data_IF_287780450441
#
_entry.id   IF_287780450441
#
_cell.length_a   1.000
_cell.length_b   1.000
_cell.length_c   1.000
_cell.angle_alpha   90.00
_cell.angle_beta   90.00
_cell.angle_gamma   90.00
#
_symmetry.space_group_name_H-M   'P 1'
#
loop_
_entity.id
_entity.type
_entity.pdbx_description
1 polymer ?
#
# COMPACT_ATOMS: atom_id res chain seq x y z
N UNK A 1 -12.58 14.76 -5.46
CA UNK A 1 -11.41 13.86 -5.17
C UNK A 1 -11.25 12.89 -6.20
N UNK A 2 -9.88 12.64 -6.38
CA UNK A 2 -9.72 11.69 -7.25
C UNK A 2 -9.84 10.46 -7.06
N UNK A 3 -10.31 9.61 -7.87
CA UNK A 3 -10.36 7.90 -7.69
C UNK A 3 -9.64 7.10 -6.62
N UNK A 4 -8.53 7.59 -6.85
CA UNK A 4 -6.97 6.54 -6.06
C UNK A 4 -7.55 6.59 -4.68
N UNK A 5 -7.82 8.64 -4.35
CA UNK A 5 -7.71 9.18 -3.12
C UNK A 5 -8.65 8.71 -2.59
N UNK A 6 -9.80 8.47 -3.31
CA UNK A 6 -10.66 7.86 -2.16
C UNK A 6 -10.94 6.53 -1.64
N UNK A 7 -10.32 5.86 -2.67
CA UNK A 7 -10.04 4.38 -2.43
C UNK A 7 -9.13 4.11 -1.50
N UNK A 8 -7.93 5.12 -1.29
CA UNK A 8 -7.20 4.82 -0.12
C UNK A 8 -7.78 5.18 1.16
N UNK A 9 -8.80 6.03 1.25
CA UNK A 9 -9.31 6.52 2.43
C UNK A 9 -10.63 5.72 2.91
N UNK A 10 -11.08 5.25 2.38
CA UNK A 10 -11.89 3.92 2.35
C UNK A 10 -10.91 3.16 2.81
N UNK A 11 -10.34 2.68 2.27
CA UNK A 11 -8.95 1.02 2.72
C UNK A 11 -8.59 1.72 4.09
N UNK A 12 -8.10 2.83 4.56
CA UNK A 12 -7.41 3.72 5.64
C UNK A 12 -8.62 3.13 7.07
N UNK A 13 -9.99 3.34 6.57
CA UNK A 13 -10.72 2.71 7.31
C UNK A 13 -11.55 1.94 7.84
N UNK A 14 -11.21 0.73 6.37
CA UNK A 14 -11.75 -0.78 6.18
C UNK A 14 -10.39 -1.53 7.31
N UNK A 15 -9.24 -0.60 6.99
CA UNK A 15 -8.05 -1.64 8.05
C UNK A 15 -8.29 -0.50 9.41
N UNK A 16 -8.35 0.37 9.66
CA UNK A 16 -8.77 0.57 11.09
C UNK A 16 -10.30 0.13 11.98
N UNK A 17 -11.20 -0.26 11.07
CA UNK A 17 -12.48 -0.90 11.55
C UNK A 17 -12.22 -2.51 11.82
N UNK A 18 -11.22 -2.52 11.34
CA UNK A 18 -10.99 -4.55 11.60
C UNK A 18 -11.91 -5.47 12.00
N UNK A 19 -13.03 -5.61 10.64
CA UNK A 19 -14.10 -6.57 11.36
C UNK A 19 -13.85 -7.56 11.41
N UNK A 20 -12.93 -8.21 11.07
CA UNK A 20 -12.45 -9.56 10.96
C UNK A 20 -12.43 -9.90 12.40
N UNK A 21 -11.92 -9.02 13.21
CA UNK A 21 -11.14 -9.17 14.48
C UNK A 21 -12.43 -10.13 15.26
N UNK A 22 -14.10 -9.08 14.86
CA UNK A 22 -14.99 -9.69 15.89
C UNK A 22 -15.77 -10.47 15.08
N UNK A 23 -14.91 -11.40 13.53
CA UNK A 23 -15.38 -12.37 13.23
C UNK A 23 -16.61 -12.29 11.84
N UNK A 24 -16.04 -10.86 11.62
CA UNK A 24 -17.31 -10.28 10.64
C UNK A 24 -16.55 -10.36 9.13
N UNK A 25 -15.63 -11.56 8.47
CA UNK A 25 -15.43 -12.09 7.56
C UNK A 25 -16.25 -11.39 6.13
N UNK A 26 -17.24 -11.93 6.38
CA UNK A 26 -18.25 -11.54 5.31
C UNK A 26 -18.11 -10.12 4.64
N UNK A 27 -18.24 -8.92 6.48
CA UNK A 27 -18.59 -7.68 6.05
C UNK A 27 -17.26 -7.25 5.50
N UNK A 28 -16.22 -8.01 5.81
CA UNK A 28 -14.87 -7.23 5.82
C UNK A 28 -14.75 -7.36 4.07
N UNK A 29 -15.00 -8.78 3.61
CA UNK A 29 -14.52 -9.09 1.99
C UNK A 29 -15.86 -8.41 1.67
N UNK A 30 -17.16 -7.99 1.77
CA UNK A 30 -17.76 -7.28 0.88
C UNK A 30 -17.56 -6.27 0.87
N UNK A 31 -17.08 -4.68 1.82
CA UNK A 31 -16.47 -3.44 2.05
C UNK A 31 -15.09 -4.11 0.98
N UNK A 32 -14.28 -4.34 1.11
CA UNK A 32 -12.70 -4.60 0.48
C UNK A 32 -13.73 -4.60 -1.37
N UNK A 33 -14.37 -5.56 -1.22
CA UNK A 33 -14.64 -5.80 -2.93
C UNK A 33 -15.21 -4.67 -3.48
N UNK A 34 -16.08 -3.83 -2.76
CA UNK A 34 -16.88 -2.82 -2.83
C UNK A 34 -16.10 -1.73 -3.29
N UNK A 35 -15.15 -1.46 -2.44
CA UNK A 35 -13.92 -0.22 -2.60
C UNK A 35 -13.35 -0.15 -3.88
N UNK A 36 -12.74 -1.37 -4.30
CA UNK A 36 -12.10 -1.89 -5.08
C UNK A 36 -13.02 -1.08 -6.54
N UNK A 37 -14.44 -1.77 -6.56
CA UNK A 37 -14.82 -2.24 -7.84
C UNK A 37 -15.41 -0.64 -8.08
N UNK A 38 -15.48 0.00 -7.06
CA UNK A 38 -16.38 1.38 -7.57
C UNK A 38 -14.81 2.58 -7.92
N UNK A 39 -13.46 2.03 -7.01
CA UNK A 39 -12.37 2.80 -7.72
C UNK A 39 -12.05 2.00 -9.25
N UNK A 40 -12.35 0.70 -9.72
CA UNK A 40 -12.29 0.37 -11.15
C UNK A 40 -12.93 1.23 -12.22
N UNK A 41 -14.16 1.47 -11.46
CA UNK A 41 -15.12 1.93 -12.52
C UNK A 41 -14.96 3.66 -12.42
N UNK A 42 -14.40 4.41 -11.57
CA UNK A 42 -14.17 5.35 -11.61
C UNK A 42 -12.77 6.18 -12.54
N UNK A 43 -12.13 4.76 -12.53
CA UNK A 43 -10.70 4.71 -13.38
C UNK A 43 -10.63 4.30 -14.45
N UNK A 44 -11.17 3.52 -14.84
CA UNK A 44 -11.19 2.93 -16.30
C UNK A 44 -12.62 3.13 -16.68
N UNK A 45 -14.01 3.74 -16.30
CA UNK A 45 -14.46 4.03 -16.91
C UNK A 45 -15.86 2.87 -17.47
N UNK A 46 -15.61 1.83 -16.32
CA UNK A 46 -16.43 0.46 -16.62
C UNK A 46 -17.69 0.31 -15.70
N UNK A 47 -18.43 -0.24 -15.52
CA UNK A 47 -19.50 -0.35 -14.83
C UNK A 47 -18.86 -1.39 -13.65
N UNK A 48 -18.09 -1.52 -12.89
CA UNK A 48 -17.20 -2.49 -12.10
C UNK A 48 -18.61 -3.09 -11.58
N UNK A 49 -19.45 -2.33 -10.48
CA UNK A 49 -19.89 -2.46 -9.41
C UNK A 49 -20.75 -3.79 -9.95
N UNK A 50 -21.31 -3.47 -11.61
CA UNK A 50 -22.46 -4.55 -11.73
C UNK A 50 -21.86 -5.58 -12.81
N UNK A 51 -20.78 -5.70 -13.28
CA UNK A 51 -19.88 -6.80 -13.73
C UNK A 51 -19.64 -7.98 -12.87
N UNK A 52 -19.51 -8.91 -13.39
CA UNK A 52 -18.99 -10.17 -12.21
C UNK A 52 -17.46 -10.45 -12.08
N UNK A 53 -16.64 -11.26 -11.09
CA UNK A 53 -15.91 -11.18 -10.87
C UNK A 53 -14.99 -11.64 -12.03
N UNK A 54 -15.23 -12.60 -13.35
CA UNK A 54 -14.73 -13.32 -14.29
C UNK A 54 -14.43 -11.65 -15.38
N UNK A 55 -15.90 -11.16 -15.46
CA UNK A 55 -15.06 -9.70 -16.67
C UNK A 55 -14.33 -8.96 -15.97
N UNK A 56 -14.49 -8.20 -14.92
CA UNK A 56 -13.75 -7.51 -14.35
C UNK A 56 -12.04 -7.96 -14.14
N UNK A 57 -11.69 -9.23 -14.32
CA UNK A 57 -10.63 -10.10 -14.31
C UNK A 57 -9.82 -10.19 -15.36
N UNK A 58 -11.00 -10.31 -16.47
CA UNK A 58 -10.65 -10.11 -18.24
C UNK A 58 -10.16 -9.10 -18.68
N UNK A 59 -10.69 -7.75 -17.57
CA UNK A 59 -10.23 -6.48 -18.15
C UNK A 59 -8.47 -6.35 -17.92
N UNK A 60 -8.43 -7.01 -17.03
CA UNK A 60 -6.46 -6.53 -16.28
C UNK A 60 -5.22 -7.91 -17.04
N UNK A 61 -6.56 -8.86 -17.67
CA UNK A 61 -5.85 -9.84 -18.19
C UNK A 61 -4.65 -9.64 -19.33
N UNK A 62 -5.09 -8.88 -20.36
CA UNK A 62 -4.70 -8.67 -21.90
C UNK A 62 -3.42 -7.17 -21.86
N UNK A 63 -3.04 -6.69 -20.45
CA UNK A 63 -2.87 -5.24 -20.67
C UNK A 63 -1.45 -5.65 -19.68
N UNK A 64 -0.01 -5.43 -20.40
CA UNK A 64 0.98 -5.94 -19.75
C UNK A 64 1.27 -4.92 -18.83
N UNK A 65 0.81 -3.80 -18.58
CA UNK A 65 0.78 -2.65 -17.57
C UNK A 65 0.01 -2.85 -16.57
N UNK A 66 -1.09 -3.94 -16.19
CA UNK A 66 -1.82 -4.69 -15.44
C UNK A 66 -1.46 -5.84 -14.89
N UNK A 67 -0.53 -6.65 -15.62
CA UNK A 67 -0.35 -8.04 -15.24
C UNK A 67 0.19 -8.03 -14.20
N UNK A 68 1.46 -6.84 -13.45
CA UNK A 68 2.43 -7.22 -12.29
C UNK A 68 0.88 -7.25 -11.01
N UNK A 69 -0.01 -6.13 -11.09
CA UNK A 69 -1.28 -6.18 -10.38
C UNK A 69 -2.89 -7.45 -10.49
N UNK A 70 -2.41 -7.93 -11.96
CA UNK A 70 -3.51 -9.05 -12.11
C UNK A 70 -3.71 -9.96 -11.06
N UNK A 71 -3.02 -10.62 -10.09
CA UNK A 71 -2.92 -11.40 -9.33
C UNK A 71 -3.23 -10.96 -7.84
N UNK A 72 -2.99 -9.55 -7.81
CA UNK A 72 -3.20 -8.94 -6.32
C UNK A 72 -4.98 -9.07 -6.62
N UNK A 73 -5.64 -8.78 -7.56
CA UNK A 73 -7.02 -8.09 -7.92
C UNK A 73 -7.61 -9.65 -7.59
N UNK A 74 -6.89 -10.31 -8.22
CA UNK A 74 -7.57 -11.87 -8.60
C UNK A 74 -7.50 -12.58 -7.24
N UNK A 75 -6.35 -12.68 -6.70
CA UNK A 75 -6.94 -12.80 -4.98
C UNK A 75 -7.83 -12.25 -4.60
N UNK A 76 -8.05 -11.21 -4.48
CA UNK A 76 -8.92 -10.04 -3.01
C UNK A 76 -10.46 -10.80 -3.92
N UNK A 77 -11.07 -10.21 -5.41
CA UNK A 77 -12.17 -11.21 -5.74
C UNK A 77 -12.72 -12.26 -5.81
N UNK A 78 -11.68 -13.27 -5.78
CA UNK A 78 -11.86 -14.51 -5.70
C UNK A 78 -12.48 -15.03 -4.25
N UNK A 79 -11.76 -14.91 -3.69
CA UNK A 79 -11.54 -14.87 -1.94
C UNK A 79 -13.05 -14.05 -1.13
N UNK A 80 -13.25 -13.05 -2.22
CA UNK A 80 -14.42 -12.13 -1.87
C UNK A 80 -15.66 -13.22 -1.48
N UNK A 81 -15.92 -13.49 -2.89
CA UNK A 81 -16.69 -14.73 -3.41
C UNK A 81 -17.14 -15.75 -2.78
N UNK A 82 -15.65 -16.00 -2.15
CA UNK A 82 -16.01 -16.91 -1.60
C UNK A 82 -15.78 -16.97 0.29
N UNK A 83 -15.83 -15.85 0.56
CA UNK A 83 -16.27 -15.53 1.87
C UNK A 83 -17.77 -15.33 1.95
N UNK A 84 -18.30 -14.40 0.79
CA UNK A 84 -19.89 -13.79 0.81
C UNK A 84 -20.56 -14.22 0.60
N UNK A 85 -20.16 -15.53 -0.25
CA UNK A 85 -21.12 -16.49 -0.90
C UNK A 85 -21.40 -18.23 -0.21
N UNK A 86 -19.64 -18.39 -0.20
CA UNK A 86 -19.64 -20.32 0.17
C UNK A 86 -19.31 -20.30 1.46
N UNK A 87 -19.20 -18.83 2.40
CA UNK A 87 -19.51 -19.17 3.62
C UNK A 87 -17.76 -19.63 4.41
N UNK A 88 -16.60 -19.63 3.04
CA UNK A 88 -15.57 -19.39 3.27
C UNK A 88 -14.96 -18.52 4.93
N UNK A 89 -14.28 -19.52 5.67
CA UNK A 89 -13.59 -18.35 6.87
C UNK A 89 -12.15 -18.24 6.48
N UNK A 90 -11.52 -17.37 6.06
CA UNK A 90 -10.45 -17.14 5.67
C UNK A 90 -9.17 -17.14 6.82
N UNK A 91 -7.94 -17.55 6.50
CA UNK A 91 -6.94 -17.27 7.39
C UNK A 91 -6.53 -16.05 8.10
N UNK A 92 -6.53 -16.06 8.81
CA UNK A 92 -5.80 -15.09 9.60
C UNK A 92 -4.65 -14.17 8.73
N UNK A 93 -3.96 -14.65 8.53
CA UNK A 93 -3.24 -13.46 7.45
C UNK A 93 -3.48 -13.28 5.94
N UNK A 94 -4.71 -13.95 5.56
CA UNK A 94 -5.33 -13.54 4.26
C UNK A 94 -5.98 -12.15 4.56
N UNK A 95 -6.45 -11.55 5.31
CA UNK A 95 -7.13 -10.55 5.62
C UNK A 95 -6.08 -9.39 4.94
N UNK A 96 -4.78 -9.28 6.06
CA UNK A 96 -3.64 -8.31 5.72
C UNK A 96 -3.37 -8.44 4.37
N UNK A 97 -3.20 -9.94 3.70
CA UNK A 97 -2.54 -9.99 2.09
C UNK A 97 -3.97 -9.72 1.39
N UNK A 98 -5.01 -9.45 1.50
CA UNK A 98 -5.75 -8.83 1.05
C UNK A 98 -5.88 -7.57 0.86
N UNK A 99 -5.64 -6.54 2.04
CA UNK A 99 -5.78 -5.33 2.41
C UNK A 99 -4.04 -4.98 1.61
N UNK A 100 -3.26 -5.17 2.00
CA UNK A 100 -1.72 -4.99 1.10
C UNK A 100 -2.37 -4.66 -0.46
N UNK A 101 -3.00 -5.86 -0.99
CA UNK A 101 -3.30 -5.87 -2.22
C UNK A 101 -3.63 -5.17 -2.67
N UNK A 102 -5.02 -4.62 -2.24
CA UNK A 102 -5.57 -3.78 -2.60
C UNK A 102 -5.11 -2.45 -2.49
N UNK A 103 -4.31 -1.61 -1.67
CA UNK A 103 -3.29 -0.78 -1.58
C UNK A 103 -2.47 -0.93 -2.90
N UNK A 104 -1.70 -1.47 -2.93
CA UNK A 104 -0.83 -2.39 -4.17
C UNK A 104 -1.44 -1.86 -5.47
N UNK A 105 -2.50 -2.37 -5.74
CA UNK A 105 -3.74 -2.59 -6.75
C UNK A 105 -4.14 -1.02 -6.66
N UNK A 106 -4.66 0.13 -5.76
CA UNK A 106 -4.92 1.05 -6.20
C UNK A 106 -3.67 2.00 -6.79
N UNK A 107 -2.44 2.12 -5.95
CA UNK A 107 -1.49 2.74 -5.93
C UNK A 107 -0.54 2.50 -7.05
N UNK A 108 -0.51 1.15 -7.81
CA UNK A 108 -0.15 0.66 -9.24
C UNK A 108 -0.86 1.26 -10.20
N UNK A 109 -2.26 1.39 -10.21
CA UNK A 109 -3.01 1.83 -11.39
C UNK A 109 -3.61 2.96 -11.14
N UNK A 110 -3.44 3.67 -10.63
CA UNK A 110 -3.61 5.40 -10.20
C UNK A 110 -2.70 5.80 -11.91
N UNK A 111 -3.67 6.83 -11.91
CA UNK A 111 -3.34 7.76 -13.14
C UNK A 111 -2.57 8.85 -12.30
N UNK A 112 -1.06 9.05 -13.28
CA UNK A 112 -0.42 10.06 -12.81
C UNK A 112 -1.19 11.57 -13.34
N UNK A 113 -1.97 11.92 -12.45
CA UNK A 113 -2.10 13.75 -12.31
C UNK A 113 -0.64 14.62 -13.07
N UNK A 114 -0.66 14.63 -14.39
CA UNK A 114 0.04 16.13 -14.76
C UNK A 114 -0.18 17.13 -13.79
N UNK A 115 0.52 17.74 -13.02
CA UNK A 115 0.45 18.64 -11.78
C UNK A 115 0.22 19.84 -12.68
N UNK A 116 -1.21 20.17 -13.03
CA UNK A 116 -1.20 21.83 -13.50
C UNK A 116 -0.33 22.65 -12.07
N UNK A 117 0.27 23.53 -13.07
CA UNK A 117 1.66 24.59 -12.10
C UNK A 117 1.27 25.17 -11.22
N UNK A 118 0.00 25.25 -10.59
CA UNK A 118 -0.34 26.09 -9.76
C UNK A 118 -0.41 25.67 -8.24
N UNK A 119 -0.42 23.90 -8.05
CA UNK A 119 -0.72 23.61 -6.86
C UNK A 119 0.77 23.16 -6.30
N UNK A 120 1.99 23.90 -6.59
CA UNK A 120 3.38 23.43 -6.04
C UNK A 120 3.91 24.82 -4.88
N UNK A 121 3.08 25.05 -4.09
CA UNK A 121 2.77 26.53 -3.34
C UNK A 121 2.68 26.06 -1.53
N UNK A 122 2.59 24.74 -1.35
CA UNK A 122 2.54 24.67 0.32
C UNK A 122 2.78 22.99 1.09
N UNK A 123 4.44 22.53 0.78
CA UNK A 123 5.32 22.16 1.52
C UNK A 123 6.39 21.86 1.67
N UNK A 124 7.37 22.63 1.70
CA UNK A 124 8.50 22.52 2.48
C UNK A 124 8.56 22.85 4.15
N UNK A 125 9.21 22.41 4.83
CA UNK A 125 9.52 22.82 5.82
C UNK A 125 10.87 23.50 5.97
N UNK A 126 10.69 24.63 5.52
CA UNK A 126 11.91 25.56 5.54
C UNK A 126 13.02 25.54 7.24
N UNK A 127 13.55 24.11 7.08
CA UNK A 127 14.52 24.35 8.11
C UNK A 127 15.40 26.06 7.48
N UNK A 128 15.06 26.51 8.50
CA UNK A 128 15.91 28.17 8.44
C UNK A 128 16.68 28.22 10.21
N UNK A 129 17.61 28.13 10.33
CA UNK A 129 18.54 28.43 11.38
C UNK A 129 18.85 29.75 11.42
N UNK A 130 18.57 30.06 12.64
CA UNK A 130 19.55 31.31 13.84
C UNK A 130 19.72 31.42 15.01
N UNK A 131 20.48 31.00 15.50
CA UNK A 131 21.98 32.26 15.57
C UNK A 131 22.59 32.50 17.03
N UNK A 132 23.58 31.68 17.53
CA UNK A 132 24.71 31.94 18.28
C UNK A 132 24.23 32.72 19.73
N UNK A 133 25.25 32.26 20.87
CA UNK A 133 26.00 33.08 21.90
C UNK A 133 27.28 32.08 22.48
N UNK A 134 28.41 32.50 22.29
CA UNK A 134 29.70 31.79 23.50
C UNK A 134 29.54 30.55 24.28
N UNK A 135 30.81 30.11 23.82
CA UNK A 135 32.07 30.32 24.58
C UNK A 135 32.98 29.39 25.29
N UNK A 136 34.37 29.53 24.58
CA UNK A 136 35.71 29.15 24.72
C UNK A 136 36.10 27.49 25.52
N UNK A 137 37.14 27.01 24.67
CA UNK A 137 38.58 26.35 25.03
C UNK A 137 38.89 25.63 24.50
N UNK A 138 40.34 26.07 24.01
CA UNK A 138 41.50 24.48 23.74
C UNK A 138 41.23 23.63 22.82
N UNK A 139 42.69 23.70 21.88
CA UNK A 139 43.10 22.56 21.23
C UNK A 139 44.36 22.88 21.54
N UNK A 140 45.62 21.63 20.90
CA UNK A 140 45.19 20.40 20.51
C UNK A 140 46.62 19.46 21.39
N UNK A 141 47.10 18.50 20.95
CA UNK A 141 47.33 17.89 19.79
C UNK A 141 47.11 16.27 19.85
N UNK A 142 46.98 15.68 18.45
CA UNK A 142 47.71 14.27 17.69
C UNK A 142 48.27 13.13 18.56
N UNK A 143 47.47 12.19 18.12
CA UNK A 143 48.85 10.87 17.22
C UNK A 143 48.07 10.00 16.78
N UNK A 144 48.32 9.08 15.63
CA UNK A 144 48.53 7.90 15.13
C UNK A 144 47.73 6.84 15.52
N UNK A 145 47.29 6.29 14.42
CA UNK A 145 47.26 4.91 13.42
C UNK A 145 48.25 3.95 14.94
N UNK A 146 46.99 2.69 14.86
CA UNK A 146 47.66 1.10 13.97
C UNK A 146 46.61 0.17 13.94
N UNK A 147 46.38 -0.95 13.21
CA UNK A 147 46.09 -1.69 12.94
C UNK A 147 45.26 -2.93 14.43
N UNK A 148 44.47 -3.57 14.22
CA UNK A 148 44.16 -4.85 14.58
C UNK A 148 43.11 -5.21 14.52
N UNK A 149 43.17 -6.27 12.93
CA UNK A 149 42.52 -7.55 12.79
C UNK A 149 41.91 -8.28 14.20
N UNK A 150 41.01 -8.51 14.42
CA UNK A 150 40.75 -10.56 14.73
C UNK A 150 39.13 -10.85 14.38
N UNK A 151 39.09 -12.14 13.90
CA UNK A 151 38.11 -12.80 13.90
C UNK A 151 36.66 -12.81 14.45
N UNK A 152 35.49 -12.96 14.07
CA UNK A 152 34.92 -14.02 14.51
C UNK A 152 34.09 -14.82 13.03
N UNK A 153 34.38 -15.36 11.95
CA UNK A 153 33.43 -16.57 11.29
C UNK A 153 33.22 -17.45 11.74
N UNK A 154 31.84 -17.81 12.52
CA UNK A 154 31.30 -19.20 12.30
C UNK A 154 29.55 -19.45 12.50
N UNK A 155 29.54 -19.20 11.68
CA UNK A 155 28.10 -20.00 11.22
C UNK A 155 27.87 -20.91 9.73
N UNK A 156 27.87 -21.94 9.46
CA UNK A 156 27.78 -22.81 8.55
C UNK A 156 26.47 -24.41 9.11
N UNK A 157 25.13 -23.78 8.69
CA UNK A 157 24.51 -25.20 9.43
C UNK A 157 25.19 -26.65 8.41
N UNK A 158 24.48 -27.64 9.10
CA UNK A 158 24.32 -29.07 8.43
C UNK A 158 23.53 -29.47 7.95
#
# INVERSE_FOLDING_TARGET
>A
MPPHVAAIMALDKLKTDRPWIAGRNKEFYTRLSDILRQYIERRFQVNAPEMTTSDILALFQRDKDTQSVYQNLKQILQLSDLVKFAKLIPLENEHDLSLMNAYLFVNQTKQEEIPDPETQKETLPEASVDGNVAETTSVPPTSTATDDDDELKKYQPK
#
